data_IF_845398728490
#
_entry.id   IF_845398728490
#
_cell.length_a   1.000
_cell.length_b   1.000
_cell.length_c   1.000
_cell.angle_alpha   90.00
_cell.angle_beta   90.00
_cell.angle_gamma   90.00
#
_symmetry.space_group_name_H-M   'P 1'
#
loop_
_entity.id
_entity.type
_entity.pdbx_description
1 polymer ?
#
# COMPACT_ATOMS: atom_id res chain seq x y z
N UNK A 1 37.00 43.22 9.25
CA UNK A 1 35.12 42.26 9.98
C UNK A 1 34.30 41.98 8.74
N UNK A 2 34.37 42.42 7.67
CA UNK A 2 33.10 42.47 6.58
C UNK A 2 33.63 40.16 5.99
N UNK A 3 35.00 40.22 5.91
CA UNK A 3 35.59 39.06 5.37
C UNK A 3 34.98 37.77 6.35
N UNK A 4 34.83 37.82 7.15
CA UNK A 4 34.33 37.23 8.65
C UNK A 4 32.95 36.72 8.76
N UNK A 5 32.35 37.84 8.36
CA UNK A 5 31.03 37.45 8.46
C UNK A 5 30.21 37.07 6.78
N UNK A 6 30.91 37.07 5.87
CA UNK A 6 30.54 36.94 4.71
C UNK A 6 31.36 35.24 4.81
N UNK A 7 32.31 34.63 5.50
CA UNK A 7 32.78 33.41 5.81
C UNK A 7 31.56 32.68 6.65
N UNK A 8 30.97 32.89 7.61
CA UNK A 8 29.83 32.45 8.51
C UNK A 8 29.10 32.46 7.65
N UNK A 9 27.72 32.95 6.41
CA UNK A 9 27.00 33.16 5.91
C UNK A 9 26.98 32.28 5.05
N UNK A 10 27.88 31.76 4.09
CA UNK A 10 28.51 30.80 3.35
C UNK A 10 28.15 29.12 4.23
N UNK A 11 29.13 29.14 5.48
CA UNK A 11 29.30 27.49 6.31
C UNK A 11 27.72 27.84 7.02
N UNK A 12 26.90 28.82 7.18
CA UNK A 12 25.33 28.43 7.65
C UNK A 12 24.75 28.42 6.42
N UNK A 13 25.22 29.08 5.27
CA UNK A 13 24.72 27.94 3.74
C UNK A 13 24.75 26.52 3.50
N UNK A 14 25.52 26.11 3.51
CA UNK A 14 26.36 24.37 3.44
C UNK A 14 25.56 24.21 4.43
N UNK A 15 25.60 24.34 5.75
CA UNK A 15 25.08 23.37 6.75
C UNK A 15 23.74 23.61 6.65
N UNK A 16 22.73 24.37 6.56
CA UNK A 16 21.10 23.83 5.61
C UNK A 16 20.95 23.50 4.68
N UNK A 17 21.84 23.63 3.94
CA UNK A 17 21.90 22.37 2.75
C UNK A 17 21.87 21.04 2.67
N UNK A 18 22.82 21.27 3.64
CA UNK A 18 23.30 19.61 4.14
C UNK A 18 22.18 18.68 4.59
N UNK A 19 21.84 20.25 5.66
CA UNK A 19 20.45 19.62 6.49
C UNK A 19 18.98 19.08 5.65
N UNK A 20 18.72 19.93 5.04
CA UNK A 20 17.64 20.02 3.32
C UNK A 20 17.74 18.88 2.96
N UNK A 21 19.12 18.23 2.25
CA UNK A 21 19.28 17.21 2.04
C UNK A 21 19.12 15.95 2.56
N UNK A 22 19.68 15.47 3.92
CA UNK A 22 19.77 14.77 5.18
C UNK A 22 17.95 14.83 5.60
N UNK A 23 17.18 15.69 4.91
CA UNK A 23 15.92 15.92 5.45
C UNK A 23 15.05 14.93 4.57
N UNK A 24 15.53 15.34 3.21
CA UNK A 24 15.18 14.99 2.00
C UNK A 24 14.88 13.45 1.80
N UNK A 25 16.59 12.57 1.99
CA UNK A 25 17.01 11.41 2.27
C UNK A 25 16.11 10.52 3.35
N UNK A 26 16.10 10.81 4.44
CA UNK A 26 15.29 10.85 5.95
C UNK A 26 14.03 10.77 5.33
N UNK A 27 13.03 11.55 4.69
CA UNK A 27 12.15 11.50 4.18
C UNK A 27 11.54 10.62 3.23
N UNK A 28 12.59 10.31 2.25
CA UNK A 28 12.45 9.23 1.35
C UNK A 28 12.39 7.85 1.86
N UNK A 29 13.34 7.10 2.96
CA UNK A 29 13.33 5.86 3.46
C UNK A 29 11.89 5.54 4.01
N UNK A 30 11.35 6.75 4.76
CA UNK A 30 10.28 6.65 5.31
C UNK A 30 9.30 6.62 4.57
N UNK A 31 8.91 6.29 3.45
CA UNK A 31 8.23 5.97 2.23
C UNK A 31 7.80 4.98 2.44
N UNK A 32 6.55 4.08 2.17
CA UNK A 32 5.96 2.61 1.93
C UNK A 32 6.91 2.46 0.85
N UNK A 33 7.47 1.58 1.06
CA UNK A 33 8.24 0.29 -0.24
C UNK A 33 7.14 -0.86 0.10
N UNK A 34 6.01 -1.43 -0.50
CA UNK A 34 5.16 -2.65 -0.19
C UNK A 34 5.14 -3.81 -1.41
N UNK A 35 5.82 -4.46 -0.67
CA UNK A 35 5.13 -6.09 -1.59
C UNK A 35 3.77 -6.79 -1.10
N UNK A 36 3.08 -7.08 -2.58
CA UNK A 36 1.90 -8.38 -2.16
C UNK A 36 2.26 -9.72 -1.42
N UNK A 37 1.85 -10.21 -1.09
CA UNK A 37 2.08 -11.77 -0.65
C UNK A 37 0.42 -12.43 -0.28
N UNK A 38 -0.01 -12.92 -1.45
CA UNK A 38 -1.36 -13.65 -1.12
C UNK A 38 -1.11 -14.62 -1.02
N UNK A 39 -0.09 -15.89 -0.47
CA UNK A 39 0.18 -17.03 -0.03
C UNK A 39 0.61 -17.18 1.61
N UNK A 40 -0.23 -17.63 2.79
CA UNK A 40 -0.66 -17.45 3.90
C UNK A 40 1.01 -18.46 4.06
N UNK A 41 0.96 -19.53 3.48
CA UNK A 41 2.12 -20.37 4.00
C UNK A 41 3.85 -19.77 3.60
N UNK A 42 3.88 -18.63 2.76
CA UNK A 42 4.87 -18.39 2.33
C UNK A 42 5.89 -17.64 3.66
N UNK A 43 5.21 -17.25 4.85
CA UNK A 43 5.67 -16.93 5.86
C UNK A 43 6.46 -18.11 6.75
N UNK A 44 5.96 -19.24 6.56
CA UNK A 44 6.23 -20.48 7.13
C UNK A 44 7.15 -21.13 6.73
N UNK A 45 6.85 -21.36 5.29
CA UNK A 45 7.87 -22.51 4.49
C UNK A 45 8.75 -21.52 3.55
N UNK A 46 9.15 -20.17 3.30
CA UNK A 46 9.64 -19.68 2.44
C UNK A 46 9.96 -18.22 3.30
N UNK A 47 10.30 -18.36 4.71
CA UNK A 47 10.76 -16.91 5.71
C UNK A 47 11.66 -16.16 5.26
N UNK A 48 12.98 -16.99 5.12
CA UNK A 48 14.11 -16.57 4.64
C UNK A 48 14.67 -16.37 3.43
N UNK A 49 13.90 -16.63 2.15
CA UNK A 49 13.51 -16.20 1.01
C UNK A 49 12.87 -15.13 0.72
N UNK A 50 11.53 -15.10 1.25
CA UNK A 50 10.97 -13.90 1.31
C UNK A 50 11.80 -12.80 2.14
N UNK A 51 12.57 -12.90 3.34
CA UNK A 51 13.14 -12.01 4.08
C UNK A 51 14.35 -10.92 3.22
N UNK A 52 15.02 -12.06 2.17
CA UNK A 52 16.15 -11.65 1.69
C UNK A 52 15.75 -11.02 0.29
N UNK A 53 14.61 -11.62 -0.33
CA UNK A 53 13.64 -10.69 -1.13
C UNK A 53 13.69 -9.28 -1.11
N UNK A 54 12.95 -9.26 0.12
CA UNK A 54 12.59 -7.92 0.89
C UNK A 54 13.76 -7.50 0.95
N UNK A 55 14.55 -7.61 1.48
CA UNK A 55 15.92 -6.54 1.84
C UNK A 55 16.50 -6.18 0.71
N UNK A 56 16.95 -7.12 -0.08
CA UNK A 56 17.34 -7.17 -1.48
C UNK A 56 16.71 -6.15 -2.61
N UNK A 57 15.07 -5.90 -2.82
CA UNK A 57 14.62 -5.16 -3.47
C UNK A 57 14.33 -3.72 -2.18
N UNK A 58 14.55 -3.85 -0.93
CA UNK A 58 14.49 -2.39 -0.21
C UNK A 58 12.98 -2.17 0.45
N UNK A 59 12.08 -3.42 0.20
CA UNK A 59 10.94 -3.21 0.77
C UNK A 59 10.98 -3.07 2.29
N UNK A 60 10.41 -2.17 2.85
CA UNK A 60 9.80 -1.95 4.42
C UNK A 60 8.40 -1.86 4.82
N UNK A 61 7.86 -3.00 3.97
CA UNK A 61 6.46 -2.69 3.95
C UNK A 61 6.17 -4.56 3.76
N UNK A 62 4.74 -5.11 3.83
CA UNK A 62 4.52 -6.52 3.39
C UNK A 62 3.18 -6.50 3.88
N UNK A 63 2.36 -6.57 2.64
CA UNK A 63 0.81 -6.59 2.66
C UNK A 63 1.10 -8.16 2.59
N UNK A 64 0.77 -8.97 3.18
CA UNK A 64 0.46 -10.63 3.65
C UNK A 64 -0.68 -11.11 4.14
N UNK A 65 -1.29 -12.10 3.03
CA UNK A 65 -2.56 -12.97 3.87
C UNK A 65 -2.01 -13.75 4.67
N UNK A 66 -2.21 -13.22 5.75
CA UNK A 66 -2.10 -14.32 7.07
C UNK A 66 -3.14 -14.90 7.52
N UNK A 67 -2.80 -16.81 7.88
CA UNK A 67 -3.69 -17.32 8.03
C UNK A 67 -3.49 -17.22 9.69
N UNK A 68 -4.69 -16.17 10.14
CA UNK A 68 -4.81 -15.68 11.43
C UNK A 68 -5.12 -17.04 12.56
N UNK A 69 -5.17 -17.79 12.08
CA UNK A 69 -5.10 -19.28 13.04
C UNK A 69 -3.49 -19.51 13.41
N UNK A 70 -2.98 -19.49 12.52
CA UNK A 70 -1.61 -19.69 12.79
C UNK A 70 -0.25 -18.86 13.60
N UNK A 71 -0.92 -18.50 14.63
CA UNK A 71 0.06 -17.03 15.67
C UNK A 71 1.01 -17.36 15.67
N UNK A 72 1.71 -18.74 15.75
CA UNK A 72 3.62 -18.95 16.06
C UNK A 72 3.90 -19.03 14.75
N UNK A 73 3.79 -19.03 13.56
CA UNK A 73 4.04 -18.73 12.36
C UNK A 73 4.26 -17.14 12.00
N UNK A 74 3.00 -16.68 12.61
CA UNK A 74 3.17 -15.07 12.34
C UNK A 74 3.89 -14.23 13.54
N UNK A 75 4.28 -14.95 14.48
CA UNK A 75 5.45 -14.06 15.78
C UNK A 75 6.99 -14.58 15.10
N UNK A 76 7.03 -15.89 14.77
CA UNK A 76 8.38 -16.53 14.07
C UNK A 76 9.03 -15.36 12.94
N UNK A 77 8.06 -15.48 12.00
CA UNK A 77 8.15 -14.23 10.91
C UNK A 77 8.71 -13.13 11.12
N UNK A 78 7.51 -12.60 12.50
CA UNK A 78 7.92 -11.36 12.80
C UNK A 78 9.16 -10.94 13.25
N UNK A 79 9.26 -12.61 14.40
CA UNK A 79 10.99 -11.61 14.66
C UNK A 79 12.39 -11.84 14.09
N UNK A 80 12.19 -12.09 12.86
CA UNK A 80 13.11 -12.20 11.90
C UNK A 80 13.36 -11.33 11.05
N UNK A 81 12.48 -9.87 11.23
CA UNK A 81 12.25 -9.19 10.35
C UNK A 81 11.48 -7.35 10.80
N UNK A 82 12.21 -6.29 10.53
CA UNK A 82 11.32 -5.18 11.28
C UNK A 82 10.87 -4.07 10.34
N UNK A 83 10.35 -5.05 8.86
CA UNK A 83 9.32 -4.37 7.87
C UNK A 83 7.87 -4.25 9.08
N UNK A 84 7.26 -3.45 8.28
CA UNK A 84 5.77 -3.16 8.73
C UNK A 84 4.74 -4.09 7.84
N UNK A 85 4.34 -4.58 9.31
CA UNK A 85 3.46 -5.98 8.74
C UNK A 85 1.74 -5.42 8.46
N UNK A 86 1.29 -5.67 7.52
CA UNK A 86 -0.15 -5.49 7.14
C UNK A 86 -0.79 -6.75 6.64
N UNK A 87 -2.33 -7.13 7.13
CA UNK A 87 -2.89 -8.40 6.91
C UNK A 87 -3.81 -7.98 5.29
N UNK A 88 -3.28 -8.46 4.00
CA UNK A 88 -4.31 -8.31 3.09
C UNK A 88 -5.15 -8.91 3.24
N UNK A 89 -6.36 -8.81 2.24
CA UNK A 89 -7.64 -10.08 2.43
C UNK A 89 -8.90 -9.15 1.71
N UNK A 90 -9.30 -9.50 1.50
CA UNK A 90 -10.82 -9.48 0.32
C UNK A 90 -11.00 -10.33 -0.27
N UNK A 91 -12.78 -10.26 -0.61
CA UNK A 91 -13.02 -10.71 -1.63
C UNK A 91 -14.18 -9.83 -2.42
N UNK A 92 -14.48 -9.93 -3.41
CA UNK A 92 -15.42 -9.20 -4.00
C UNK A 92 -17.22 -9.42 -3.38
N UNK A 93 -17.52 -10.33 -2.81
CA UNK A 93 -18.86 -10.74 -2.25
C UNK A 93 -18.55 -10.43 -0.56
N UNK A 94 -17.46 -10.09 -0.36
CA UNK A 94 -17.65 -10.13 1.22
C UNK A 94 -18.64 -8.54 1.53
N UNK A 95 -19.57 -8.83 3.03
CA UNK A 95 -20.33 -7.77 3.11
C UNK A 95 -19.34 -7.11 4.78
N UNK A 96 -20.05 -6.35 5.45
CA UNK A 96 -19.35 -5.39 6.64
C UNK A 96 -19.54 -6.73 7.78
N UNK A 97 -19.77 -7.52 7.88
CA UNK A 97 -19.80 -8.25 9.24
C UNK A 97 -19.00 -9.44 8.92
N UNK A 98 -18.23 -9.43 8.13
CA UNK A 98 -17.00 -10.18 7.18
C UNK A 98 -15.77 -9.42 7.56
N UNK A 99 -15.82 -8.34 7.01
CA UNK A 99 -15.02 -7.23 7.04
C UNK A 99 -14.86 -7.15 9.09
N UNK A 100 -15.40 -6.70 9.21
CA UNK A 100 -15.34 -6.83 10.82
C UNK A 100 -14.53 -8.21 11.70
N UNK A 101 -15.06 -9.08 11.15
CA UNK A 101 -14.88 -10.22 11.61
C UNK A 101 -12.98 -10.30 11.20
N UNK A 102 -12.95 -10.06 10.71
CA UNK A 102 -10.93 -10.00 9.95
C UNK A 102 -10.44 -8.73 10.58
N UNK A 103 -10.79 -7.64 10.69
CA UNK A 103 -10.38 -7.26 11.78
C UNK A 103 -10.29 -7.07 13.13
N UNK A 104 -11.15 -8.02 13.36
CA UNK A 104 -11.83 -8.16 14.97
C UNK A 104 -10.01 -9.29 15.07
N UNK A 105 -10.43 -10.41 14.15
CA UNK A 105 -8.81 -11.62 14.22
C UNK A 105 -7.75 -10.91 13.97
N UNK A 106 -7.39 -9.71 13.64
CA UNK A 106 -6.28 -9.02 13.16
C UNK A 106 -5.66 -8.50 14.92
N UNK A 107 -6.81 -7.96 15.30
CA UNK A 107 -6.95 -7.70 16.82
C UNK A 107 -6.62 -8.31 17.83
N UNK A 108 -7.33 -9.49 17.67
CA UNK A 108 -7.29 -10.59 18.64
C UNK A 108 -5.36 -11.16 18.30
N UNK A 109 -4.62 -11.54 17.13
CA UNK A 109 -3.76 -12.12 17.41
C UNK A 109 -2.20 -11.08 17.75
N UNK A 110 -2.81 -10.04 17.42
CA UNK A 110 -1.86 -8.83 18.38
C UNK A 110 -2.02 -8.83 19.84
N UNK A 111 -2.95 -9.33 20.33
CA UNK A 111 -2.87 -9.94 21.90
C UNK A 111 -2.06 -10.49 21.79
N UNK A 112 -1.95 -11.82 21.14
CA UNK A 112 -1.53 -12.89 21.69
C UNK A 112 0.41 -12.98 21.26
N UNK A 113 0.70 -12.28 20.06
CA UNK A 113 2.22 -11.64 19.83
C UNK A 113 2.87 -10.34 19.98
N UNK A 114 4.41 -10.79 20.08
CA UNK A 114 4.80 -9.62 20.32
C UNK A 114 5.02 -9.01 19.45
N UNK A 115 5.23 -9.37 17.76
CA UNK A 115 4.97 -8.83 16.55
C UNK A 115 3.57 -7.73 16.34
N UNK A 116 3.69 -6.99 15.60
CA UNK A 116 2.60 -6.09 15.80
C UNK A 116 2.14 -6.14 14.16
N UNK A 117 0.96 -6.88 13.80
CA UNK A 117 0.62 -6.38 12.71
C UNK A 117 -0.20 -4.68 12.27
N UNK A 118 0.16 -4.18 11.55
CA UNK A 118 0.19 -2.42 12.22
C UNK A 118 -1.68 -2.47 11.67
N UNK A 119 -2.05 -2.62 10.55
CA UNK A 119 -3.93 -2.85 10.45
C UNK A 119 -4.01 -3.90 8.91
N UNK A 120 -4.93 -3.12 8.15
CA UNK A 120 -5.28 -4.17 7.04
C UNK A 120 -5.32 -3.33 5.74
N UNK A 121 -5.14 -4.10 4.94
CA UNK A 121 -4.82 -4.05 3.36
C UNK A 121 -6.39 -4.58 3.09
N UNK A 122 -6.98 -3.73 2.41
CA UNK A 122 -8.10 -4.60 2.28
C UNK A 122 -8.52 -4.71 0.57
N UNK A 123 -9.03 -5.35 -0.20
CA UNK A 123 -8.69 -5.66 -1.52
C UNK A 123 -10.21 -6.19 -2.26
N UNK A 124 -11.53 -5.62 -2.10
CA UNK A 124 -12.69 -5.96 -2.28
C UNK A 124 -12.80 -4.91 -3.58
N UNK A 125 -13.16 -6.09 -4.43
CA UNK A 125 -13.66 -5.40 -6.10
C UNK A 125 -14.87 -5.97 -6.26
N UNK A 126 -15.35 -4.69 -5.87
CA UNK A 126 -17.11 -4.98 -5.72
C UNK A 126 -17.84 -4.40 -7.54
N UNK A 127 -16.88 -4.64 -8.45
CA UNK A 127 -17.16 -3.93 -9.87
C UNK A 127 -17.11 -5.56 -10.46
N UNK A 128 -16.32 -6.81 -9.96
CA UNK A 128 -16.44 -8.58 -9.85
C UNK A 128 -17.61 -8.82 -9.54
N UNK A 129 -18.69 -8.00 -8.85
CA UNK A 129 -19.74 -8.84 -8.90
C UNK A 129 -21.03 -8.78 -10.31
N UNK A 130 -21.64 -9.67 -10.21
CA UNK A 130 -22.60 -10.53 -11.15
C UNK A 130 -22.81 -9.23 -12.23
N UNK A 131 -23.90 -8.67 -11.01
CA UNK A 131 -25.12 -7.48 -11.69
C UNK A 131 -24.06 -6.23 -10.96
N UNK A 132 -22.86 -6.04 -11.35
CA UNK A 132 -22.28 -4.69 -11.63
C UNK A 132 -23.03 -3.93 -12.57
N UNK A 133 -22.50 -4.38 -13.72
CA UNK A 133 -22.88 -3.16 -15.07
C UNK A 133 -24.51 -2.60 -14.73
N UNK A 134 -25.43 -4.01 -13.97
CA UNK A 134 -26.95 -3.23 -13.61
C UNK A 134 -27.41 -2.84 -12.76
N UNK A 135 -26.13 -2.53 -11.50
CA UNK A 135 -26.66 -2.14 -9.99
C UNK A 135 -25.30 -1.24 -9.81
N UNK A 136 -24.60 -0.89 -10.42
CA UNK A 136 -23.41 -0.33 -10.38
C UNK A 136 -23.08 1.21 -9.44
N UNK A 137 -24.28 1.85 -9.15
CA UNK A 137 -24.14 3.00 -8.47
C UNK A 137 -24.80 2.36 -6.91
N UNK A 138 -25.59 1.22 -7.21
CA UNK A 138 -26.19 1.01 -5.81
C UNK A 138 -25.23 -0.11 -4.75
N UNK A 139 -24.56 -0.83 -5.92
CA UNK A 139 -23.21 -1.62 -5.23
C UNK A 139 -22.40 -0.80 -4.88
N UNK A 140 -21.65 0.06 -5.28
CA UNK A 140 -20.48 1.40 -5.06
C UNK A 140 -20.74 2.16 -3.77
N UNK A 141 -22.36 2.43 -3.61
CA UNK A 141 -22.52 3.01 -2.41
C UNK A 141 -22.60 2.24 -1.26
N UNK A 142 -22.96 0.94 -1.35
CA UNK A 142 -23.13 -0.04 -0.25
C UNK A 142 -21.76 -0.40 -0.16
N UNK A 143 -20.52 -0.27 -0.78
CA UNK A 143 -19.75 -0.57 -0.78
C UNK A 143 -18.77 0.58 0.41
N UNK A 144 -18.80 1.56 -0.57
CA UNK A 144 -18.12 2.76 0.32
C UNK A 144 -19.24 2.67 1.94
N UNK A 145 -20.05 2.88 2.08
CA UNK A 145 -20.80 2.59 3.33
C UNK A 145 -20.27 1.76 4.52
N UNK A 146 -19.58 0.25 3.75
CA UNK A 146 -19.23 -0.66 4.15
C UNK A 146 -17.97 -0.50 4.80
N UNK A 147 -17.16 0.54 3.87
CA UNK A 147 -15.57 0.87 3.99
C UNK A 147 -15.69 1.60 5.08
N UNK A 148 -16.64 2.97 5.29
CA UNK A 148 -16.72 3.59 6.09
C UNK A 148 -16.89 3.11 7.44
N UNK A 149 -17.87 2.02 7.68
CA UNK A 149 -18.65 1.91 8.88
C UNK A 149 -16.85 0.37 9.49
N UNK A 150 -16.10 -0.37 8.40
CA UNK A 150 -14.98 -1.10 8.72
C UNK A 150 -14.29 -0.32 9.42
N UNK A 151 -13.88 1.02 8.72
CA UNK A 151 -12.82 2.06 9.27
C UNK A 151 -12.79 2.74 10.25
N UNK A 152 -14.24 3.02 11.19
CA UNK A 152 -14.53 3.63 12.14
C UNK A 152 -14.05 2.23 13.25
N UNK A 153 -14.53 0.83 12.73
CA UNK A 153 -14.26 -0.10 13.49
C UNK A 153 -12.93 -0.47 13.40
N UNK A 154 -12.02 -0.62 12.57
CA UNK A 154 -10.08 -1.18 12.74
C UNK A 154 -10.52 0.31 13.67
N UNK A 155 -10.01 1.67 13.39
CA UNK A 155 -9.95 2.65 14.56
C UNK A 155 -9.92 2.47 16.09
N UNK A 156 -11.17 2.44 16.52
CA UNK A 156 -11.42 1.63 17.98
C UNK A 156 -10.89 0.69 18.61
N UNK A 157 -10.22 -0.56 17.55
CA UNK A 157 -9.27 -1.46 17.76
C UNK A 157 -7.75 -0.71 18.12
N UNK A 158 -6.97 0.15 17.54
CA UNK A 158 -5.93 0.73 16.98
C UNK A 158 -5.23 0.39 15.91
N UNK A 159 -5.94 -0.02 15.08
CA UNK A 159 -5.53 -1.15 13.51
C UNK A 159 -5.59 0.29 12.55
N UNK A 160 -4.57 0.77 11.46
CA UNK A 160 -4.68 1.14 10.69
C UNK A 160 -5.86 0.56 9.40
N UNK A 161 -6.07 0.71 8.05
CA UNK A 161 -7.23 0.66 7.79
C UNK A 161 -7.11 1.25 6.46
N UNK A 162 -6.35 0.18 5.21
CA UNK A 162 -5.72 0.60 4.01
C UNK A 162 -6.80 -0.04 2.92
N UNK A 163 -7.23 0.55 1.73
CA UNK A 163 -8.17 0.14 0.54
C UNK A 163 -7.41 0.00 -0.65
N UNK A 164 -7.21 -1.00 -1.45
CA UNK A 164 -7.23 -1.30 -2.63
C UNK A 164 -7.88 -1.19 -3.47
N UNK A 165 -8.01 -0.28 -4.36
CA UNK A 165 -9.23 0.40 -5.44
C UNK A 165 -8.23 0.75 -6.85
N UNK A 166 -8.62 0.17 -7.88
CA UNK A 166 -8.49 0.18 -8.92
C UNK A 166 -8.61 1.53 -9.39
N UNK A 167 -7.60 2.61 -10.35
CA UNK A 167 -7.28 3.88 -10.82
C UNK A 167 -8.18 4.68 -11.99
N UNK A 168 -9.09 3.64 -11.83
CA UNK A 168 -10.86 4.13 -12.56
C UNK A 168 -11.87 4.35 -11.88
N UNK A 169 -12.02 4.37 -10.44
CA UNK A 169 -12.75 5.09 -9.87
C UNK A 169 -13.56 6.40 -10.17
N UNK A 170 -14.42 6.64 -9.67
CA UNK A 170 -15.17 8.08 -10.01
C UNK A 170 -14.42 8.77 -8.80
N UNK A 171 -13.83 9.94 -9.11
CA UNK A 171 -13.37 11.18 -8.53
C UNK A 171 -13.92 11.10 -7.00
N UNK A 172 -15.69 11.34 -7.19
CA UNK A 172 -16.49 11.27 -6.55
C UNK A 172 -16.88 9.95 -5.14
N UNK A 173 -16.60 8.95 -5.68
CA UNK A 173 -16.64 7.88 -4.98
C UNK A 173 -15.20 7.77 -4.36
N UNK A 174 -13.93 8.18 -5.13
CA UNK A 174 -12.71 8.15 -4.18
C UNK A 174 -12.56 9.09 -3.15
N UNK A 175 -13.15 10.40 -3.40
CA UNK A 175 -13.24 11.05 -2.00
C UNK A 175 -13.89 10.85 -1.10
N UNK A 176 -15.37 10.29 -1.36
CA UNK A 176 -15.68 9.76 -0.04
C UNK A 176 -14.80 8.46 0.49
N UNK A 177 -14.48 7.64 -0.10
CA UNK A 177 -13.46 6.41 0.50
C UNK A 177 -12.04 7.10 1.22
N UNK A 178 -11.41 8.21 0.13
CA UNK A 178 -10.35 8.74 1.20
C UNK A 178 -10.80 9.22 2.49
N UNK A 179 -12.06 10.36 2.44
CA UNK A 179 -12.54 10.88 3.57
C UNK A 179 -13.15 10.45 5.07
N UNK A 180 -13.55 9.53 4.88
CA UNK A 180 -14.07 8.76 6.07
C UNK A 180 -13.76 7.22 6.19
N UNK A 181 -13.65 6.19 5.09
CA UNK A 181 -13.39 5.25 4.14
C UNK A 181 -12.10 4.41 4.46
N UNK A 182 -11.06 5.07 5.09
CA UNK A 182 -9.77 4.63 4.88
C UNK A 182 -8.37 5.57 5.52
N UNK A 183 -7.15 5.14 5.90
CA UNK A 183 -6.02 5.75 6.47
C UNK A 183 -5.34 6.09 5.50
N UNK A 184 -5.27 5.22 4.13
CA UNK A 184 -4.56 4.96 3.15
C UNK A 184 -5.26 4.49 1.89
N UNK A 185 -4.69 4.82 0.76
CA UNK A 185 -5.06 4.16 -0.55
C UNK A 185 -4.20 3.93 -0.98
N UNK A 186 -4.52 2.13 -1.46
CA UNK A 186 -3.25 1.54 -2.68
C UNK A 186 -3.99 1.51 -3.56
N UNK A 187 -3.28 2.14 -4.72
CA UNK A 187 -4.23 2.47 -6.23
C UNK A 187 -3.55 1.42 -7.16
N UNK A 188 -4.62 0.44 -7.36
CA UNK A 188 -3.84 -0.32 -8.32
C UNK A 188 -3.49 0.44 -9.78
N UNK A 189 -2.72 1.06 -10.12
CA UNK A 189 -2.22 1.55 -11.30
C UNK A 189 -1.82 0.76 -12.64
N UNK A 190 -2.62 -0.31 -12.70
CA UNK A 190 -2.17 -1.35 -13.89
C UNK A 190 -2.43 -1.10 -15.21
N UNK A 191 -1.71 0.31 -15.82
CA UNK A 191 -1.76 1.05 -17.21
C UNK A 191 -0.13 1.78 -17.56
N UNK A 192 0.48 1.35 -18.70
CA UNK A 192 1.78 1.81 -18.69
C UNK A 192 1.49 3.04 -19.19
N UNK A 193 2.03 4.13 -19.01
CA UNK A 193 2.68 5.20 -19.69
C UNK A 193 1.83 6.17 -19.21
N UNK A 194 0.87 5.52 -18.22
CA UNK A 194 -0.15 7.08 -17.60
C UNK A 194 -0.76 7.13 -16.18
N UNK A 195 0.89 6.08 -15.83
CA UNK A 195 0.68 6.33 -14.48
C UNK A 195 0.49 7.27 -13.21
N UNK A 196 0.96 8.39 -13.56
CA UNK A 196 0.88 10.04 -12.59
C UNK A 196 -0.70 10.25 -13.38
N UNK A 197 -1.18 10.51 -15.18
CA UNK A 197 -2.32 11.26 -14.81
C UNK A 197 -3.60 9.93 -14.07
N UNK A 198 -3.44 8.82 -13.76
CA UNK A 198 -4.23 7.55 -13.43
C UNK A 198 -4.17 8.28 -11.94
N UNK A 199 -3.65 8.68 -11.37
CA UNK A 199 -3.05 9.16 -9.54
C UNK A 199 -3.58 10.64 -8.93
N UNK A 200 -4.58 11.08 -10.43
CA UNK A 200 -5.13 12.78 -9.94
C UNK A 200 -5.51 12.68 -9.12
N UNK A 201 -6.69 12.44 -9.51
CA UNK A 201 -7.76 12.18 -8.58
C UNK A 201 -7.46 11.45 -6.70
N UNK A 202 -6.63 10.63 -7.10
CA UNK A 202 -6.51 9.95 -5.54
C UNK A 202 -5.54 10.98 -4.68
N UNK A 203 -4.34 11.53 -5.24
CA UNK A 203 -3.75 12.44 -4.90
C UNK A 203 -4.60 13.55 -4.22
N UNK A 204 -5.46 14.18 -5.07
CA UNK A 204 -6.50 14.93 -4.72
C UNK A 204 -6.92 15.03 -3.26
N UNK A 205 -7.74 14.08 -3.29
CA UNK A 205 -8.27 13.50 -2.13
C UNK A 205 -7.37 13.11 -1.01
N UNK A 206 -5.97 12.38 -0.96
CA UNK A 206 -5.59 11.86 0.10
C UNK A 206 -4.96 12.90 0.38
N UNK A 207 -4.39 14.05 -0.35
CA UNK A 207 -3.29 15.25 0.25
C UNK A 207 -4.65 16.11 1.29
N UNK A 208 -6.12 16.60 0.53
CA UNK A 208 -6.92 17.47 1.31
C UNK A 208 -6.99 16.27 2.59
N UNK A 209 -7.10 15.40 2.71
CA UNK A 209 -7.47 14.86 3.81
C UNK A 209 -6.34 14.25 4.85
N UNK A 210 -5.17 14.51 4.17
CA UNK A 210 -3.63 14.07 4.70
C UNK A 210 -3.79 12.88 5.24
N UNK A 211 -4.42 11.65 4.05
CA UNK A 211 -4.31 10.39 4.00
C UNK A 211 -2.75 9.70 3.49
N UNK A 212 -2.22 8.69 3.14
CA UNK A 212 -1.26 7.87 2.95
C UNK A 212 -1.91 7.30 1.37
N UNK A 213 -0.48 7.30 0.72
CA UNK A 213 -1.32 6.74 -0.79
C UNK A 213 -0.39 6.55 -1.75
N UNK A 214 -0.50 4.92 -1.98
CA UNK A 214 0.56 3.75 -2.21
C UNK A 214 -0.19 3.90 -4.02
N UNK A 215 1.33 4.06 -4.70
CA UNK A 215 0.90 3.11 -5.99
C UNK A 215 1.51 2.11 -6.32
N UNK A 216 0.39 0.81 -7.01
CA UNK A 216 0.82 -0.45 -6.59
C UNK A 216 0.60 -0.90 -8.28
N UNK A 217 2.08 -1.68 -8.62
CA UNK A 217 2.26 -1.83 -10.45
C UNK A 217 2.24 -3.46 -10.18
N UNK A 218 1.15 -3.71 -11.43
CA UNK A 218 1.64 -5.75 -11.18
C UNK A 218 2.41 -5.93 -12.47
N UNK A 219 2.63 -7.18 -11.87
CA UNK A 219 4.17 -8.00 -12.43
C UNK A 219 3.56 -9.41 -13.02
N UNK A 220 2.44 -9.33 -13.09
CA UNK A 220 2.03 -10.89 -13.28
C UNK A 220 2.39 -11.16 -15.04
N UNK A 221 2.51 -11.91 -15.31
CA UNK A 221 2.61 -12.40 -17.28
C UNK A 221 0.82 -11.88 -17.51
N UNK A 222 0.63 -11.22 -18.55
CA UNK A 222 -0.01 -11.01 -19.88
C UNK A 222 -1.11 -12.40 -20.28
N UNK A 223 -2.00 -12.20 -20.35
CA UNK A 223 -2.97 -12.92 -20.58
C UNK A 223 -3.31 -13.75 -18.56
N UNK A 224 -2.84 -13.57 -18.28
CA UNK A 224 -4.07 -14.14 -16.70
C UNK A 224 -4.42 -13.15 -16.09
N UNK A 225 -5.87 -13.47 -15.75
CA UNK A 225 -6.68 -12.34 -14.93
C UNK A 225 -6.77 -10.96 -16.12
N UNK A 226 -7.45 -11.33 -17.33
CA UNK A 226 -8.00 -10.59 -18.66
C UNK A 226 -6.58 -9.06 -18.72
N UNK A 227 -5.29 -9.26 -18.22
CA UNK A 227 -4.29 -8.77 -17.82
C UNK A 227 -3.77 -8.45 -19.33
N UNK A 228 -3.54 -7.62 -19.94
CA UNK A 228 -2.71 -7.17 -21.11
C UNK A 228 -1.65 -6.58 -21.28
N UNK A 229 -0.68 -6.49 -21.90
CA UNK A 229 0.68 -6.39 -21.89
C UNK A 229 1.04 -4.56 -21.50
N UNK A 230 -0.21 -3.95 -21.38
CA UNK A 230 0.03 -2.46 -20.98
C UNK A 230 -0.55 -2.06 -19.21
N UNK A 231 -0.81 -3.93 -19.10
CA UNK A 231 -1.43 -3.73 -17.81
C UNK A 231 -0.65 -4.08 -16.77
N UNK A 232 0.77 -4.72 -16.85
CA UNK A 232 2.04 -4.98 -16.57
C UNK A 232 3.04 -4.96 -16.78
N UNK A 233 4.30 -4.87 -15.45
CA UNK A 233 5.53 -4.57 -16.09
C UNK A 233 6.49 -6.36 -15.78
N UNK A 234 5.87 -7.36 -15.79
CA UNK A 234 6.75 -8.60 -16.04
C UNK A 234 7.58 -8.93 -16.91
N UNK A 235 7.41 -8.09 -17.82
CA UNK A 235 8.62 -8.32 -19.09
C UNK A 235 9.68 -7.07 -19.30
N UNK A 236 9.60 -5.95 -18.38
CA UNK A 236 9.94 -5.21 -18.28
C UNK A 236 10.82 -5.17 -16.56
N UNK A 237 10.31 -6.33 -15.83
CA UNK A 237 10.95 -6.28 -14.72
C UNK A 237 10.71 -5.12 -13.27
N UNK A 238 11.42 -5.33 -11.76
CA UNK A 238 11.02 -4.14 -11.17
C UNK A 238 12.28 -3.22 -10.99
N UNK A 239 13.36 -3.38 -11.81
CA UNK A 239 13.82 -2.34 -12.78
C UNK A 239 13.02 -1.19 -13.63
N UNK A 240 12.50 -1.14 -14.24
CA UNK A 240 11.31 -0.50 -15.02
C UNK A 240 10.33 -0.24 -13.87
N UNK A 241 9.49 -0.81 -12.80
CA UNK A 241 8.50 0.07 -12.39
C UNK A 241 9.65 0.93 -11.52
N UNK A 242 10.46 0.45 -10.64
CA UNK A 242 11.61 1.67 -10.19
C UNK A 242 11.73 2.50 -11.23
N UNK A 243 12.12 2.84 -12.01
CA UNK A 243 12.02 3.91 -13.01
C UNK A 243 11.38 4.45 -13.38
N UNK A 244 9.76 4.31 -13.07
CA UNK A 244 8.64 4.77 -12.87
C UNK A 244 8.21 5.58 -12.19
N UNK A 245 8.32 4.77 -10.93
CA UNK A 245 8.12 5.26 -9.16
C UNK A 245 8.92 6.45 -9.15
N UNK A 246 10.38 6.55 -8.98
CA UNK A 246 11.38 7.62 -9.51
C UNK A 246 10.47 8.81 -9.74
N UNK A 247 10.03 8.77 -11.15
CA UNK A 247 9.48 9.66 -11.55
C UNK A 247 8.51 10.54 -11.25
N UNK A 248 7.30 9.24 -10.38
CA UNK A 248 6.17 9.67 -9.75
C UNK A 248 6.82 10.20 -8.09
N UNK A 249 7.90 9.90 -7.69
CA UNK A 249 8.53 10.30 -6.41
C UNK A 249 9.09 11.91 -6.61
N UNK A 250 9.81 11.59 -7.81
CA UNK A 250 10.53 13.36 -7.85
C UNK A 250 9.29 14.53 -8.16
N UNK A 251 8.07 14.16 -8.50
CA UNK A 251 7.33 14.63 -8.55
C UNK A 251 6.43 15.24 -7.27
N UNK A 252 5.55 13.82 -6.63
CA UNK A 252 4.88 14.06 -5.48
C UNK A 252 6.00 12.96 -4.39
N UNK A 253 6.90 13.60 -3.61
CA UNK A 253 7.63 12.97 -2.27
C UNK A 253 6.52 12.36 -1.37
N UNK A 254 5.17 11.79 -1.47
CA UNK A 254 4.29 11.61 -0.56
C UNK A 254 3.84 10.33 -0.93
N UNK A 255 4.06 10.06 -2.23
CA UNK A 255 3.49 8.45 -2.68
C UNK A 255 4.43 7.56 -2.27
N UNK A 256 4.02 6.34 -1.87
CA UNK A 256 4.33 5.16 -1.43
C UNK A 256 4.46 4.61 -3.05
N UNK A 257 5.38 3.08 -2.95
CA UNK A 257 5.13 1.99 -3.72
C UNK A 257 4.60 1.17 -3.28
N UNK A 258 3.74 0.09 -4.29
CA UNK A 258 3.71 -1.26 -4.16
C UNK A 258 3.78 -2.06 -5.20
N UNK A 259 4.03 -3.37 -4.84
CA UNK A 259 4.42 -4.48 -6.16
C UNK A 259 3.62 -5.40 -5.78
N UNK A 260 2.98 -5.89 -6.76
CA UNK A 260 1.99 -6.85 -7.04
C UNK A 260 2.62 -7.98 -7.81
N UNK A 261 2.77 -9.40 -7.55
CA UNK A 261 2.89 -9.95 -6.51
C UNK A 261 4.31 -10.82 -6.31
N UNK A 262 4.63 -11.35 -4.93
CA UNK A 262 6.05 -12.02 -4.72
C UNK A 262 5.96 -13.07 -5.03
N UNK A 263 4.94 -14.09 -5.43
CA UNK A 263 5.23 -15.64 -6.35
C UNK A 263 5.59 -15.35 -7.45
N UNK A 264 5.38 -14.07 -8.16
CA UNK A 264 5.52 -13.89 -10.13
C UNK A 264 6.80 -13.29 -9.93
N UNK A 265 7.33 -12.74 -8.81
CA UNK A 265 8.99 -12.28 -8.88
C UNK A 265 10.32 -13.12 -8.63
N UNK A 266 9.90 -14.10 -7.65
CA UNK A 266 10.83 -15.31 -7.69
C UNK A 266 11.71 -16.28 -8.43
#
# INVERSE_FOLDING_TARGET
MYYRDMKKKYVIGIVFAILMVSLFYLKRENNTRALFSWRSEVISEEADELIEFINDNKFNTLYQEFDLDDVESIQAFGNKTDIQLYHLCGSPDWDIERIKEEILAVYKVNQDITTNIKGLVVDIEPYLKADWDKNKKKIMNSYIDDMIEANEYAAKLGLEYFLCIPYWYEAGNVDRLVKDGCDGLVVMNYYKGKELEHLSDEMESCFRYNKELVTAFEMQEAGKHDLSENNTYHDEGLGAVNEIYEKIYNRYPRIGLAVHYYDVLK
#
